data_IF_399130442325
#
_entry.id   IF_399130442325
#
_cell.length_a   1.000
_cell.length_b   1.000
_cell.length_c   1.000
_cell.angle_alpha   90.00
_cell.angle_beta   90.00
_cell.angle_gamma   90.00
#
_symmetry.space_group_name_H-M   'P 1'
#
loop_
_entity.id
_entity.type
_entity.pdbx_description
1 polymer ?
#
# COMPACT_ATOMS: atom_id res chain seq x y z
N UNK A 1 10.09 -32.93 -18.85
CA UNK A 1 9.20 -32.54 -17.57
C UNK A 1 9.91 -31.43 -16.79
N UNK A 2 11.13 -30.47 -16.69
CA UNK A 2 11.39 -29.08 -16.59
C UNK A 2 10.63 -28.40 -17.51
N UNK A 3 10.99 -28.64 -18.66
CA UNK A 3 10.82 -27.86 -20.36
C UNK A 3 9.33 -28.06 -20.41
N UNK A 4 8.54 -29.22 -20.11
CA UNK A 4 7.10 -29.07 -20.08
C UNK A 4 6.36 -28.24 -19.12
N UNK A 5 6.97 -27.94 -18.14
CA UNK A 5 6.33 -26.91 -16.91
C UNK A 5 7.11 -25.75 -17.80
N UNK A 6 8.15 -25.18 -18.18
CA UNK A 6 7.88 -23.60 -18.11
C UNK A 6 7.56 -23.31 -19.38
N UNK A 7 7.01 -24.45 -20.85
CA UNK A 7 6.65 -23.80 -21.42
C UNK A 7 5.02 -23.68 -21.00
N UNK A 8 4.50 -24.73 -20.64
CA UNK A 8 2.99 -24.47 -19.56
C UNK A 8 3.02 -22.85 -19.42
N UNK A 9 3.85 -22.83 -18.12
CA UNK A 9 3.98 -21.61 -17.42
C UNK A 9 4.31 -20.11 -18.40
N UNK A 10 4.85 -20.51 -19.71
CA UNK A 10 4.98 -19.25 -20.59
C UNK A 10 3.26 -19.12 -21.08
N UNK A 11 3.02 -20.38 -21.75
CA UNK A 11 1.69 -20.33 -22.72
C UNK A 11 1.00 -20.06 -21.65
N UNK A 12 0.61 -19.43 -20.33
CA UNK A 12 0.09 -18.76 -18.90
C UNK A 12 0.17 -17.25 -18.90
N UNK A 13 0.86 -16.89 -19.77
CA UNK A 13 1.62 -15.43 -19.76
C UNK A 13 0.26 -14.52 -20.72
N UNK A 14 0.11 -13.25 -19.74
CA UNK A 14 -0.92 -12.71 -20.22
C UNK A 14 -0.24 -11.25 -20.78
N UNK A 15 -0.04 -11.18 -22.28
CA UNK A 15 1.10 -10.15 -23.19
C UNK A 15 -0.02 -9.29 -23.57
N UNK A 16 0.45 -7.95 -23.10
CA UNK A 16 0.01 -6.79 -23.77
C UNK A 16 1.18 -5.46 -24.29
N UNK A 17 1.17 -5.44 -25.01
CA UNK A 17 2.29 -4.45 -25.79
C UNK A 17 3.80 -4.99 -25.24
N UNK A 18 4.14 -3.71 -24.32
CA UNK A 18 5.99 -4.00 -23.95
C UNK A 18 5.86 -4.96 -22.40
N UNK A 19 4.75 -5.53 -22.14
CA UNK A 19 4.84 -6.03 -20.78
C UNK A 19 4.16 -7.54 -20.42
N UNK A 20 4.43 -8.54 -19.72
CA UNK A 20 3.87 -9.71 -19.47
C UNK A 20 3.21 -9.80 -18.17
N UNK A 21 2.30 -10.32 -17.98
CA UNK A 21 1.82 -10.62 -16.57
C UNK A 21 1.22 -11.85 -16.36
N UNK A 22 1.37 -12.76 -14.99
CA UNK A 22 0.83 -14.02 -14.95
C UNK A 22 -0.24 -13.59 -13.40
N UNK A 23 -1.58 -14.05 -13.76
CA UNK A 23 -2.70 -13.95 -12.73
C UNK A 23 -3.05 -15.30 -12.20
N UNK A 24 -3.33 -15.59 -10.98
CA UNK A 24 -4.21 -16.57 -10.32
C UNK A 24 -5.02 -16.13 -9.62
N UNK A 25 -6.16 -16.78 -9.00
CA UNK A 25 -7.32 -16.70 -8.57
C UNK A 25 -7.03 -16.48 -6.71
N UNK A 26 -5.41 -16.90 -6.37
CA UNK A 26 -5.14 -16.89 -4.96
C UNK A 26 -3.39 -16.58 -4.75
N UNK A 27 -3.44 -16.25 -3.82
CA UNK A 27 -1.72 -15.55 -3.38
C UNK A 27 -1.42 -16.69 -2.19
N UNK A 28 0.10 -16.88 -1.77
CA UNK A 28 0.60 -17.88 -0.94
C UNK A 28 -0.28 -17.22 0.66
N UNK A 29 -0.58 -15.94 0.90
CA UNK A 29 -0.51 -16.02 2.04
C UNK A 29 -2.48 -15.86 2.17
N UNK A 30 -3.28 -15.27 1.24
CA UNK A 30 -4.51 -14.87 1.62
C UNK A 30 -5.33 -15.57 0.57
N UNK A 31 -6.44 -16.36 1.06
CA UNK A 31 -7.41 -16.75 -0.32
C UNK A 31 -8.07 -15.32 -1.33
N UNK A 32 -9.08 -16.12 -1.92
CA UNK A 32 -9.52 -14.70 -2.46
C UNK A 32 -9.41 -13.37 -2.37
N UNK A 33 -8.70 -12.69 -3.41
CA UNK A 33 -8.16 -11.09 -2.91
C UNK A 33 -9.35 -10.54 -3.63
N UNK A 34 -10.10 -9.61 -2.89
CA UNK A 34 -11.08 -8.63 -3.45
C UNK A 34 -11.18 -7.27 -3.90
N UNK A 35 -9.68 -7.08 -4.28
CA UNK A 35 -10.18 -5.31 -5.11
C UNK A 35 -9.12 -4.89 -5.79
N UNK A 36 -8.90 -4.58 -6.99
CA UNK A 36 -8.08 -3.65 -8.09
C UNK A 36 -7.96 -1.96 -6.82
N UNK A 37 -6.41 -1.92 -6.67
CA UNK A 37 -5.96 -0.41 -6.36
C UNK A 37 -4.94 0.22 -6.80
N UNK A 38 -5.65 1.24 -8.31
CA UNK A 38 -5.18 1.58 -9.49
C UNK A 38 -5.02 0.68 -10.55
N UNK A 39 -3.94 0.22 -10.84
CA UNK A 39 -3.71 -0.61 -11.93
C UNK A 39 -2.98 -2.03 -11.20
N UNK A 40 -2.59 -2.01 -9.99
CA UNK A 40 -2.21 -3.39 -10.00
C UNK A 40 -2.89 -4.00 -8.81
N UNK A 41 -2.53 -5.51 -8.70
CA UNK A 41 -2.97 -6.63 -7.55
C UNK A 41 -2.33 -6.70 -6.85
N UNK A 42 -2.01 -6.90 -6.09
CA UNK A 42 -0.88 -8.29 -4.97
C UNK A 42 -1.03 -9.73 -5.69
N UNK A 43 -1.27 -10.13 -6.22
CA UNK A 43 -1.79 -11.43 -6.84
C UNK A 43 -1.16 -11.43 -8.16
N UNK A 44 -0.69 -10.50 -8.64
CA UNK A 44 -0.56 -10.46 -10.06
C UNK A 44 1.13 -10.34 -9.87
N UNK A 45 1.16 -8.85 -9.05
CA UNK A 45 2.52 -8.93 -8.61
C UNK A 45 3.04 -10.12 -8.51
N UNK A 46 3.39 -11.04 -6.96
CA UNK A 46 3.00 -11.90 -6.38
C UNK A 46 3.72 -13.33 -7.54
N UNK A 47 2.51 -13.29 -8.10
CA UNK A 47 2.74 -14.58 -9.13
C UNK A 47 3.73 -14.83 -10.97
N UNK A 48 3.41 -13.17 -11.28
CA UNK A 48 4.32 -12.77 -11.97
C UNK A 48 5.74 -12.91 -11.46
N UNK A 49 6.69 -12.43 -10.45
CA UNK A 49 7.55 -12.27 -9.56
C UNK A 49 7.72 -13.54 -9.60
N UNK A 50 7.13 -14.63 -9.57
CA UNK A 50 7.52 -15.91 -9.18
C UNK A 50 7.80 -16.21 -11.08
N UNK A 51 6.53 -16.43 -11.58
CA UNK A 51 7.13 -16.65 -13.09
C UNK A 51 8.09 -16.22 -13.69
N UNK A 52 8.58 -14.91 -13.27
CA UNK A 52 9.56 -14.57 -14.24
C UNK A 52 11.01 -15.34 -13.73
N UNK A 53 11.23 -15.14 -12.16
CA UNK A 53 12.07 -16.31 -11.55
C UNK A 53 11.82 -18.00 -11.99
N UNK A 54 10.98 -18.32 -12.15
CA UNK A 54 11.52 -19.67 -12.30
C UNK A 54 11.27 -19.93 -14.30
N UNK A 55 11.03 -18.87 -15.12
CA UNK A 55 11.73 -18.75 -17.07
C UNK A 55 13.02 -18.53 -16.97
N UNK A 56 13.52 -17.21 -15.92
CA UNK A 56 15.04 -16.96 -16.19
C UNK A 56 15.55 -18.31 -15.52
N UNK A 57 15.39 -18.53 -14.22
CA UNK A 57 16.29 -19.99 -13.75
C UNK A 57 16.15 -20.85 -14.75
N UNK A 58 15.03 -21.20 -15.11
CA UNK A 58 14.90 -22.27 -16.49
C UNK A 58 16.26 -21.65 -17.43
N UNK A 59 16.60 -20.44 -17.90
CA UNK A 59 17.23 -19.92 -19.11
C UNK A 59 16.67 -19.82 -20.47
N UNK A 60 14.78 -19.96 -20.45
CA UNK A 60 14.60 -19.98 -21.87
C UNK A 60 13.11 -18.77 -21.37
N UNK A 61 13.09 -18.56 -23.11
CA UNK A 61 11.91 -16.96 -23.22
C UNK A 61 12.23 -16.25 -22.12
N UNK A 62 13.29 -15.61 -22.68
CA UNK A 62 14.17 -14.47 -22.05
C UNK A 62 13.25 -12.94 -22.41
N UNK A 63 12.71 -13.36 -23.21
CA UNK A 63 11.54 -11.96 -24.24
C UNK A 63 10.48 -11.75 -23.07
N UNK A 64 10.06 -12.72 -22.14
CA UNK A 64 8.66 -12.96 -21.52
C UNK A 64 9.21 -12.92 -20.01
N UNK A 65 10.63 -13.22 -19.72
CA UNK A 65 11.18 -12.66 -18.79
C UNK A 65 11.84 -11.30 -18.64
N UNK A 66 12.00 -10.69 -19.75
CA UNK A 66 12.19 -9.01 -19.93
C UNK A 66 10.79 -8.19 -19.76
N UNK A 67 9.65 -8.78 -20.32
CA UNK A 67 8.18 -8.50 -20.34
C UNK A 67 7.82 -8.57 -18.54
N UNK A 68 8.13 -9.13 -18.48
CA UNK A 68 7.95 -9.66 -17.01
C UNK A 68 7.90 -8.80 -16.13
N UNK A 69 9.44 -8.14 -16.31
CA UNK A 69 10.36 -7.68 -15.46
C UNK A 69 9.70 -6.09 -15.62
N UNK A 70 9.49 -6.08 -17.04
CA UNK A 70 9.00 -4.41 -17.75
C UNK A 70 7.28 -4.69 -16.36
N UNK A 71 6.35 -5.00 -16.57
CA UNK A 71 5.59 -5.00 -15.78
C UNK A 71 5.17 -4.62 -14.07
N UNK A 72 6.32 -5.59 -13.62
CA UNK A 72 6.69 -5.43 -11.90
C UNK A 72 7.71 -3.95 -12.01
N UNK A 73 8.42 -3.54 -12.47
CA UNK A 73 8.86 -1.73 -12.82
C UNK A 73 7.36 -1.16 -13.01
N UNK A 74 6.86 -1.13 -13.67
CA UNK A 74 5.37 -0.30 -13.97
C UNK A 74 4.64 -0.44 -13.41
N UNK A 75 4.57 -0.88 -12.01
CA UNK A 75 3.78 -1.51 -10.94
C UNK A 75 4.25 -1.26 -9.53
N UNK A 76 5.22 -0.49 -9.86
CA UNK A 76 6.24 -0.46 -8.31
C UNK A 76 5.56 1.19 -7.78
N UNK A 77 5.03 1.32 -6.38
CA UNK A 77 4.95 2.32 -5.94
C UNK A 77 5.79 3.04 -5.14
N UNK A 78 5.56 4.08 -4.32
CA UNK A 78 6.63 4.38 -3.68
C UNK A 78 7.02 3.96 -2.24
N UNK A 79 6.08 3.13 -1.80
CA UNK A 79 6.39 2.28 -0.67
C UNK A 79 7.01 0.40 -1.26
N UNK A 80 6.91 0.48 -2.45
CA UNK A 80 7.53 -0.88 -2.77
C UNK A 80 6.25 -1.20 -3.70
N UNK A 81 5.52 -2.09 -3.27
CA UNK A 81 4.25 -2.59 -4.15
C UNK A 81 2.96 -2.37 -3.16
N UNK A 82 2.10 -3.39 -3.43
CA UNK A 82 1.01 -3.45 -2.52
C UNK A 82 0.61 -4.02 -1.01
N UNK A 83 1.40 -5.30 -1.36
CA UNK A 83 1.44 -5.81 0.23
C UNK A 83 2.87 -6.06 0.59
N UNK A 84 3.36 -6.84 1.74
CA UNK A 84 4.93 -6.85 2.31
C UNK A 84 5.08 -8.55 1.22
N UNK A 85 4.00 -9.45 0.78
CA UNK A 85 4.23 -10.62 0.32
C UNK A 85 5.19 -10.23 -1.38
N UNK A 86 4.00 -9.95 -2.11
CA UNK A 86 4.28 -9.25 -2.99
C UNK A 86 5.54 -8.01 -3.41
N UNK A 87 5.51 -7.40 -2.38
CA UNK A 87 6.70 -6.53 -2.78
C UNK A 87 8.45 -7.39 -2.30
N UNK A 88 8.51 -8.42 -1.49
CA UNK A 88 9.06 -9.23 -1.47
C UNK A 88 9.61 -9.90 -2.47
N UNK A 89 8.79 -10.67 -2.87
CA UNK A 89 8.94 -11.77 -3.63
C UNK A 89 9.60 -10.86 -5.20
N UNK A 90 8.74 -9.54 -5.84
CA UNK A 90 8.60 -8.18 -6.56
C UNK A 90 10.21 -7.99 -7.05
N UNK A 91 10.70 -8.06 -5.62
CA UNK A 91 12.59 -7.43 -5.45
C UNK A 91 13.60 -8.72 -5.77
N UNK A 92 12.95 -9.52 -5.52
CA UNK A 92 13.72 -10.73 -5.24
C UNK A 92 13.73 -11.01 -7.06
N UNK A 93 12.69 -11.05 -7.81
CA UNK A 93 12.54 -11.38 -8.69
C UNK A 93 13.51 -10.13 -9.95
N UNK A 94 13.01 -8.77 -9.88
CA UNK A 94 14.07 -7.43 -10.21
C UNK A 94 15.54 -7.70 -9.83
N UNK A 95 15.95 -8.05 -8.67
CA UNK A 95 16.99 -8.34 -8.46
C UNK A 95 17.75 -9.59 -9.06
N UNK A 96 17.04 -10.74 -9.13
CA UNK A 96 17.83 -11.77 -9.83
C UNK A 96 17.70 -11.33 -11.76
N UNK A 97 16.66 -10.67 -12.26
CA UNK A 97 16.70 -11.09 -13.43
C UNK A 97 17.06 -9.13 -13.93
N UNK A 98 16.85 -8.52 -13.17
CA UNK A 98 17.61 -7.01 -13.90
C UNK A 98 19.13 -6.61 -14.44
N UNK A 99 19.02 -6.56 -15.98
CA UNK A 99 20.54 -6.40 -16.24
C UNK A 99 20.84 -4.78 -16.26
N UNK A 100 21.65 -4.23 -15.47
CA UNK A 100 21.81 -2.91 -15.49
C UNK A 100 22.65 -2.63 -16.67
N UNK A 101 22.26 -1.72 -17.88
CA UNK A 101 22.51 -1.10 -19.27
C UNK A 101 22.44 0.13 -19.38
N UNK A 102 22.75 1.28 -18.11
CA UNK A 102 22.66 2.54 -18.61
C UNK A 102 24.30 3.07 -18.88
N UNK A 103 24.39 3.59 -20.35
CA UNK A 103 26.02 3.72 -20.88
C UNK A 103 25.49 5.60 -20.10
N UNK A 104 24.79 6.34 -21.17
CA UNK A 104 24.79 7.82 -21.33
C UNK A 104 23.12 8.27 -21.74
N UNK A 105 21.99 8.49 -20.99
CA UNK A 105 21.09 9.20 -21.45
C UNK A 105 20.50 10.58 -21.27
N UNK A 106 19.85 11.03 -21.82
CA UNK A 106 19.25 12.57 -21.12
C UNK A 106 17.40 12.61 -21.31
N UNK A 107 17.11 12.50 -20.05
CA UNK A 107 15.81 12.53 -19.72
C UNK A 107 15.21 13.70 -20.06
N UNK A 108 14.17 14.30 -20.61
CA UNK A 108 13.73 15.68 -20.72
C UNK A 108 12.34 15.61 -20.22
N UNK A 109 11.73 16.09 -19.25
CA UNK A 109 10.46 16.43 -18.86
C UNK A 109 9.44 17.18 -19.38
N UNK A 110 8.96 17.73 -20.18
CA UNK A 110 8.04 18.76 -20.46
C UNK A 110 6.23 19.10 -20.42
N UNK A 111 6.14 20.00 -19.58
CA UNK A 111 4.65 20.58 -19.77
C UNK A 111 4.36 21.25 -21.35
N UNK A 112 2.96 20.49 -21.44
CA UNK A 112 2.92 21.23 -22.77
C UNK A 112 3.60 21.41 -23.91
N UNK A 113 4.66 20.49 -23.78
CA UNK A 113 6.14 21.06 -24.70
C UNK A 113 7.15 22.07 -24.27
N UNK A 114 6.58 22.28 -23.42
CA UNK A 114 7.95 23.72 -22.57
C UNK A 114 8.44 22.36 -21.29
N UNK A 115 10.10 22.60 -21.92
CA UNK A 115 11.00 22.07 -20.70
C UNK A 115 11.02 22.21 -19.29
N UNK A 116 10.85 21.76 -18.35
CA UNK A 116 10.58 21.45 -16.64
C UNK A 116 11.38 20.61 -16.17
N UNK A 117 12.00 19.81 -16.89
CA UNK A 117 13.09 18.97 -16.07
C UNK A 117 14.25 18.39 -17.20
N UNK A 118 15.30 18.07 -16.90
CA UNK A 118 16.69 17.85 -17.53
C UNK A 118 17.88 17.37 -16.97
N UNK A 119 17.36 15.95 -17.34
CA UNK A 119 18.31 14.64 -16.57
C UNK A 119 19.50 14.20 -17.39
N UNK A 120 20.67 14.17 -16.91
CA UNK A 120 21.70 13.54 -17.63
C UNK A 120 22.13 12.45 -16.67
N UNK A 121 21.57 10.87 -17.53
CA UNK A 121 22.15 10.03 -16.75
C UNK A 121 23.19 9.47 -17.07
N UNK A 122 24.60 8.37 -16.57
CA UNK A 122 25.53 8.06 -17.16
C UNK A 122 25.70 7.16 -15.91
N UNK A 123 26.79 5.97 -16.33
CA UNK A 123 27.30 5.26 -15.22
C UNK A 123 27.50 5.73 -14.08
N UNK A 124 28.05 6.53 -13.73
CA UNK A 124 27.95 7.24 -12.10
C UNK A 124 27.00 7.67 -11.90
N UNK A 125 25.94 8.05 -12.10
CA UNK A 125 24.66 8.60 -11.84
C UNK A 125 23.33 7.40 -11.73
N UNK A 126 23.92 6.59 -12.45
CA UNK A 126 22.66 5.17 -12.71
C UNK A 126 22.00 5.25 -11.39
N UNK A 127 22.64 4.79 -10.12
CA UNK A 127 21.83 5.05 -8.67
C UNK A 127 21.26 5.95 -8.52
N UNK A 128 20.94 7.33 -9.12
CA UNK A 128 20.61 8.45 -8.67
C UNK A 128 18.94 8.31 -8.61
N UNK A 129 18.73 8.74 -7.76
CA UNK A 129 16.92 8.82 -7.48
C UNK A 129 16.92 10.62 -8.16
N UNK A 130 16.43 11.06 -9.42
CA UNK A 130 15.69 12.51 -9.48
C UNK A 130 14.45 12.88 -9.16
N UNK A 131 14.26 13.59 -8.53
CA UNK A 131 12.90 14.27 -8.15
C UNK A 131 12.66 15.45 -9.04
N UNK A 132 11.56 15.75 -9.21
CA UNK A 132 10.89 16.73 -10.11
C UNK A 132 9.55 17.00 -9.49
N UNK A 133 8.96 18.17 -8.46
CA UNK A 133 8.00 18.77 -8.40
C UNK A 133 7.33 19.63 -9.38
N UNK A 134 6.14 18.46 -10.32
CA UNK A 134 5.21 19.30 -11.21
C UNK A 134 4.20 19.56 -10.48
N UNK A 135 3.68 19.99 -9.40
CA UNK A 135 2.67 20.11 -8.74
C UNK A 135 2.54 21.90 -9.12
N UNK A 136 3.38 22.79 -9.71
CA UNK A 136 2.72 23.90 -10.11
C UNK A 136 2.33 23.98 -11.53
N UNK A 137 2.13 23.17 -12.43
CA UNK A 137 1.75 22.84 -13.63
C UNK A 137 0.65 21.77 -13.52
N UNK A 138 0.03 21.90 -11.95
CA UNK A 138 -1.40 20.90 -12.35
C UNK A 138 -2.63 22.38 -12.63
N UNK A 139 -3.80 21.88 -13.40
CA UNK A 139 -4.41 22.64 -14.09
C UNK A 139 -4.04 23.51 -15.18
N UNK A 140 -2.09 24.03 -15.13
CA UNK A 140 -1.90 24.38 -16.42
C UNK A 140 -1.25 24.16 -17.93
N UNK A 141 -0.83 22.46 -16.99
CA UNK A 141 -0.59 21.89 -18.28
C UNK A 141 -1.55 20.69 -18.53
N UNK A 142 -1.90 20.59 -20.14
CA UNK A 142 -2.66 19.17 -20.20
C UNK A 142 -2.34 18.27 -20.32
N UNK A 143 -0.98 17.64 -20.54
CA UNK A 143 -0.10 16.81 -20.17
C UNK A 143 1.31 16.95 -20.22
N UNK A 144 1.48 15.92 -18.91
CA UNK A 144 3.46 15.85 -19.20
C UNK A 144 3.67 14.72 -19.79
N UNK A 145 4.95 15.11 -20.55
CA UNK A 145 6.03 14.27 -22.00
C UNK A 145 7.26 14.12 -21.10
N UNK A 146 7.21 12.56 -21.18
CA UNK A 146 8.33 12.14 -20.68
C UNK A 146 9.33 11.73 -21.99
N UNK A 147 10.71 12.06 -22.54
CA UNK A 147 10.93 12.34 -23.85
C UNK A 147 12.78 11.55 -22.97
N UNK A 148 13.09 10.53 -23.90
CA UNK A 148 14.64 9.81 -23.34
C UNK A 148 15.48 9.96 -25.07
N UNK A 149 16.67 10.27 -24.92
CA UNK A 149 17.94 10.36 -25.71
C UNK A 149 18.80 9.44 -25.44
N UNK A 150 19.28 8.61 -25.91
CA UNK A 150 20.64 8.18 -25.89
C UNK A 150 20.57 6.28 -25.10
N UNK A 151 21.66 6.15 -24.66
CA UNK A 151 21.53 4.37 -24.49
C UNK A 151 21.45 4.07 -22.78
N UNK A 152 20.45 3.74 -22.81
CA UNK A 152 20.04 2.85 -21.50
C UNK A 152 18.77 3.00 -21.25
N UNK A 153 18.13 2.29 -19.91
CA UNK A 153 16.78 2.20 -20.09
C UNK A 153 16.80 3.41 -18.02
N UNK A 154 15.46 3.94 -18.18
CA UNK A 154 15.00 4.75 -17.03
C UNK A 154 14.12 4.33 -16.52
N UNK A 155 13.58 3.98 -15.20
CA UNK A 155 12.61 3.80 -14.60
C UNK A 155 12.22 5.30 -14.57
N UNK A 156 10.74 5.67 -14.94
CA UNK A 156 9.94 6.77 -14.41
C UNK A 156 8.49 6.64 -13.88
N UNK A 157 8.68 7.46 -12.50
CA UNK A 157 6.98 7.46 -12.19
C UNK A 157 6.46 8.65 -11.45
N UNK A 158 5.60 8.94 -11.56
CA UNK A 158 4.72 10.16 -11.71
C UNK A 158 3.42 9.87 -10.46
N UNK A 159 3.68 10.58 -9.45
CA UNK A 159 2.73 9.72 -8.31
C UNK A 159 1.80 11.59 -8.30
N UNK A 160 0.44 11.47 -7.46
CA UNK A 160 -0.33 12.35 -7.37
C UNK A 160 -1.18 12.12 -6.03
N UNK A 161 -1.65 12.87 -5.22
CA UNK A 161 -1.60 13.37 -4.25
C UNK A 161 -2.79 14.13 -4.15
N UNK A 162 -4.02 14.03 -3.51
CA UNK A 162 -5.00 15.18 -3.06
C UNK A 162 -5.39 14.87 -1.86
N UNK A 163 -6.15 15.65 -0.93
CA UNK A 163 -6.69 15.22 -0.41
C UNK A 163 -8.21 15.68 -0.46
N UNK A 164 -9.28 14.56 -0.13
CA UNK A 164 -10.49 14.66 -0.66
C UNK A 164 -11.18 15.13 1.01
N UNK A 165 -12.23 16.28 0.53
CA UNK A 165 -13.28 16.46 1.87
C UNK A 165 -13.65 14.86 2.38
N UNK A 166 -13.93 15.07 3.71
CA UNK A 166 -14.69 13.88 4.07
C UNK A 166 -16.16 13.95 3.85
N UNK A 167 -17.04 14.69 3.71
CA UNK A 167 -18.25 15.33 2.56
C UNK A 167 -18.50 14.67 1.82
N UNK A 168 -17.44 14.04 1.00
CA UNK A 168 -17.65 13.59 -0.16
C UNK A 168 -17.08 12.23 -0.32
N UNK A 169 -17.01 11.84 0.79
CA UNK A 169 -16.61 10.55 0.86
C UNK A 169 -17.77 9.53 1.18
N UNK A 170 -17.79 8.48 0.43
CA UNK A 170 -19.02 7.62 0.82
C UNK A 170 -17.96 6.26 1.63
N UNK A 171 -17.79 6.52 3.00
CA UNK A 171 -17.66 5.47 3.61
C UNK A 171 -18.83 4.44 3.70
N UNK A 172 -18.34 3.07 3.30
CA UNK A 172 -19.05 1.98 2.75
C UNK A 172 -19.38 1.22 4.61
N UNK A 173 -20.55 1.43 4.61
CA UNK A 173 -20.63 0.57 5.77
C UNK A 173 -21.39 -0.39 5.45
N UNK A 174 -21.40 -1.39 4.24
CA UNK A 174 -21.46 -2.94 3.58
C UNK A 174 -19.98 -2.90 3.71
N UNK A 175 -19.77 -4.34 3.63
CA UNK A 175 -18.11 -5.14 3.18
C UNK A 175 -18.18 -6.64 3.73
N UNK A 176 -17.06 -7.20 3.62
CA UNK A 176 -16.61 -8.08 4.17
C UNK A 176 -16.31 -7.77 5.94
N UNK A 177 -15.70 -6.63 5.87
CA UNK A 177 -15.10 -6.02 6.89
C UNK A 177 -15.98 -5.05 6.99
N UNK A 178 -16.03 -4.62 8.84
CA UNK A 178 -17.07 -3.54 9.00
C UNK A 178 -16.47 -3.24 10.31
N UNK A 179 -16.15 -1.75 10.71
CA UNK A 179 -15.76 -0.94 11.38
C UNK A 179 -16.47 -0.04 12.44
N UNK A 180 -16.56 -0.32 13.57
CA UNK A 180 -17.71 0.81 14.39
C UNK A 180 -16.39 1.14 15.60
N UNK A 181 -16.86 2.51 15.80
CA UNK A 181 -16.12 3.33 16.75
C UNK A 181 -16.84 4.09 17.61
N UNK A 182 -16.58 4.22 18.92
CA UNK A 182 -17.93 4.71 19.73
C UNK A 182 -16.96 5.34 20.82
N UNK A 183 -16.79 6.57 20.80
CA UNK A 183 -16.56 7.07 22.28
C UNK A 183 -17.27 7.47 23.80
N UNK A 184 -16.66 7.34 24.29
CA UNK A 184 -17.74 7.66 25.54
C UNK A 184 -18.10 9.32 25.78
N UNK A 185 -17.34 10.17 25.71
CA UNK A 185 -17.71 11.90 25.62
C UNK A 185 -16.77 12.28 24.46
N UNK A 186 -16.96 13.15 23.77
CA UNK A 186 -16.70 14.05 22.63
C UNK A 186 -15.89 15.42 23.62
N UNK A 187 -16.52 15.59 25.04
CA UNK A 187 -15.83 16.72 25.84
C UNK A 187 -15.44 16.25 27.28
N UNK A 188 -13.89 16.74 27.18
CA UNK A 188 -13.18 16.16 28.32
C UNK A 188 -12.46 16.96 28.68
N UNK A 189 -11.88 17.11 30.48
CA UNK A 189 -11.14 18.41 31.13
C UNK A 189 -9.33 17.84 31.11
N UNK A 190 -8.75 18.52 30.72
CA UNK A 190 -7.72 18.63 30.50
C UNK A 190 -6.86 17.35 31.90
N UNK A 191 -5.62 16.14 31.61
CA UNK A 191 -5.62 15.22 32.23
C UNK A 191 -6.87 13.89 32.88
N UNK A 192 -7.82 13.65 31.73
CA UNK A 192 -9.29 13.31 31.73
C UNK A 192 -9.14 12.31 30.45
N UNK A 193 -9.24 11.10 30.44
CA UNK A 193 -9.23 10.00 29.26
C UNK A 193 -10.41 10.49 28.16
N UNK A 194 -10.38 10.20 27.11
CA UNK A 194 -11.69 9.57 26.42
C UNK A 194 -11.71 7.77 26.22
N UNK A 195 -12.65 6.89 26.69
CA UNK A 195 -12.82 5.84 26.67
C UNK A 195 -13.36 5.44 25.04
N UNK A 196 -11.98 5.11 24.30
CA UNK A 196 -12.57 4.49 22.89
C UNK A 196 -13.17 2.86 22.72
N UNK A 197 -14.07 2.58 22.46
CA UNK A 197 -14.59 1.58 21.93
C UNK A 197 -14.87 1.23 20.44
N UNK A 198 -14.05 0.04 20.71
CA UNK A 198 -13.77 -0.21 18.92
C UNK A 198 -14.44 -1.68 18.20
N UNK A 199 -14.89 -1.97 17.16
CA UNK A 199 -15.45 -3.42 16.84
C UNK A 199 -15.34 -3.33 15.30
N UNK A 200 -14.65 -4.50 15.42
CA UNK A 200 -14.04 -4.63 14.14
C UNK A 200 -15.11 -5.99 13.76
N UNK A 201 -15.95 -6.33 12.86
CA UNK A 201 -17.01 -7.50 12.41
C UNK A 201 -16.51 -7.92 10.89
N UNK A 202 -15.93 -9.22 10.99
CA UNK A 202 -15.48 -9.99 9.61
C UNK A 202 -16.59 -10.85 9.12
N UNK A 203 -17.35 -10.76 8.01
CA UNK A 203 -17.99 -12.01 7.46
C UNK A 203 -17.97 -12.12 5.96
N UNK A 204 -16.41 -11.73 5.61
CA UNK A 204 -16.23 -12.33 4.67
C UNK A 204 -15.74 -13.90 4.20
N UNK A 205 -15.62 -14.38 3.07
CA UNK A 205 -15.91 -15.79 2.86
C UNK A 205 -13.86 -16.46 3.18
N UNK A 206 -12.85 -15.63 3.21
CA UNK A 206 -11.95 -16.18 3.34
C UNK A 206 -11.36 -15.86 5.02
N UNK A 207 -9.97 -16.25 4.95
CA UNK A 207 -9.29 -15.48 6.26
C UNK A 207 -8.50 -14.43 6.35
N UNK A 208 -8.06 -13.69 7.38
CA UNK A 208 -7.33 -12.71 7.37
C UNK A 208 -6.22 -12.90 7.93
N UNK A 209 -5.08 -13.71 7.68
CA UNK A 209 -3.65 -13.78 8.28
C UNK A 209 -3.34 -12.67 9.40
N UNK A 210 -3.53 -11.39 9.33
CA UNK A 210 -2.81 -10.07 9.57
C UNK A 210 -3.87 -8.92 9.53
N UNK A 211 -4.69 -8.70 10.24
CA UNK A 211 -5.37 -7.35 9.90
C UNK A 211 -4.48 -6.62 10.78
N UNK A 212 -4.92 -5.44 10.22
CA UNK A 212 -4.14 -4.16 10.74
C UNK A 212 -5.22 -3.25 10.87
N UNK A 213 -5.10 -2.56 12.18
CA UNK A 213 -6.21 -1.38 12.43
C UNK A 213 -5.26 -0.47 13.17
N UNK A 214 -5.50 1.15 12.30
CA UNK A 214 -4.88 2.19 12.62
C UNK A 214 -4.98 3.14 13.58
N UNK A 215 -5.42 3.10 14.81
CA UNK A 215 -5.93 4.30 15.69
C UNK A 215 -5.32 5.63 15.78
N UNK A 216 -6.18 6.73 16.29
CA UNK A 216 -5.40 7.60 16.14
C UNK A 216 -5.73 8.81 17.40
N UNK A 217 -4.94 9.62 18.06
CA UNK A 217 -5.17 10.45 19.17
C UNK A 217 -5.36 11.88 18.30
N UNK A 218 -5.87 12.84 18.57
CA UNK A 218 -6.23 13.79 18.27
C UNK A 218 -4.85 15.01 18.75
N UNK A 219 -4.61 16.42 18.10
CA UNK A 219 -3.88 16.79 18.26
C UNK A 219 -4.48 17.46 19.99
N UNK A 220 -3.29 17.65 21.27
CA UNK A 220 -3.28 18.03 22.15
C UNK A 220 -3.28 16.57 23.14
N UNK A 221 -3.59 15.31 22.46
CA UNK A 221 -4.21 13.88 23.30
C UNK A 221 -2.63 13.03 22.70
N UNK A 222 -2.23 11.92 23.92
CA UNK A 222 -1.88 11.19 23.55
C UNK A 222 -2.70 9.52 23.95
N UNK A 223 -1.80 8.07 23.76
CA UNK A 223 -2.63 7.10 23.93
C UNK A 223 -1.92 6.93 25.56
N UNK A 224 -3.13 6.48 26.25
CA UNK A 224 -2.59 5.64 27.25
C UNK A 224 -2.30 3.96 26.94
N UNK A 225 -0.70 4.21 26.80
CA UNK A 225 0.29 2.88 25.95
C UNK A 225 -0.12 1.52 26.98
N UNK A 226 -0.36 1.69 28.30
CA UNK A 226 -0.78 0.40 29.51
C UNK A 226 -2.07 -0.56 29.01
N UNK A 227 -2.60 0.51 28.28
CA UNK A 227 -3.84 -0.16 27.75
C UNK A 227 -3.89 -1.18 26.60
N UNK A 228 -2.96 -1.04 25.47
CA UNK A 228 -1.93 -1.81 24.45
C UNK A 228 -1.81 -2.90 25.06
N UNK A 229 -0.93 -2.75 25.86
CA UNK A 229 0.31 -4.20 26.73
C UNK A 229 -1.05 -4.84 27.01
N UNK A 230 -2.03 -3.81 27.37
CA UNK A 230 -3.42 -5.20 28.26
C UNK A 230 -3.94 -6.17 26.91
N UNK A 231 -4.11 -5.27 25.72
CA UNK A 231 -4.86 -5.87 24.59
C UNK A 231 -3.82 -7.43 23.81
N UNK A 232 -2.54 -7.11 24.19
CA UNK A 232 -1.14 -7.91 23.77
C UNK A 232 -1.35 -8.94 24.72
N UNK A 233 -1.26 -8.87 25.97
CA UNK A 233 -1.34 -9.83 26.94
C UNK A 233 -2.73 -10.66 27.09
N UNK A 234 -4.09 -9.41 26.74
CA UNK A 234 -5.00 -10.52 26.97
C UNK A 234 -5.23 -11.51 25.15
N UNK A 235 -4.51 -11.26 24.32
CA UNK A 235 -3.95 -11.63 22.86
C UNK A 235 -5.10 -11.53 22.14
N UNK A 236 -5.99 -10.33 22.99
CA UNK A 236 -6.81 -9.30 21.69
C UNK A 236 -6.02 -9.03 20.43
N UNK A 237 -4.55 -8.20 20.91
CA UNK A 237 -4.28 -8.33 19.46
C UNK A 237 -2.54 -8.64 19.48
N UNK A 238 -2.03 -9.28 18.54
CA UNK A 238 -0.76 -9.76 18.77
C UNK A 238 0.29 -8.83 18.74
N UNK A 239 0.31 -7.27 18.49
CA UNK A 239 1.28 -6.66 19.32
C UNK A 239 0.61 -4.98 18.47
N UNK A 240 1.57 -4.22 18.79
CA UNK A 240 0.94 -2.68 18.53
C UNK A 240 2.51 -1.69 18.60
N UNK A 241 2.50 -1.07 17.69
CA UNK A 241 3.06 0.14 17.36
C UNK A 241 2.77 1.16 17.44
N UNK A 242 3.32 2.07 18.66
CA UNK A 242 2.86 3.64 18.78
C UNK A 242 3.76 4.54 17.74
N UNK A 243 3.28 5.63 17.18
CA UNK A 243 4.34 6.37 16.29
C UNK A 243 3.67 8.00 17.17
N UNK A 244 4.07 8.80 17.93
CA UNK A 244 3.27 9.73 18.51
C UNK A 244 1.62 9.81 18.46
N UNK A 245 1.41 10.31 17.79
CA UNK A 245 -0.51 10.38 17.80
C UNK A 245 -1.12 8.62 16.80
N UNK A 246 -0.11 8.40 16.54
CA UNK A 246 -1.18 6.67 15.47
C UNK A 246 0.02 5.94 16.11
N UNK A 247 -1.61 4.95 16.16
CA UNK A 247 -1.13 3.39 16.41
C UNK A 247 -1.59 2.84 15.78
N UNK A 248 -0.50 1.41 15.42
CA UNK A 248 -1.00 0.15 14.58
C UNK A 248 -1.42 -0.93 15.48
N UNK A 249 -2.10 -1.80 15.74
CA UNK A 249 -2.56 -2.53 16.32
C UNK A 249 -2.92 -3.92 15.42
N UNK A 250 -1.97 -4.64 15.67
CA UNK A 250 -1.74 -6.30 14.92
C UNK A 250 -3.03 -7.20 15.02
N UNK A 251 -3.39 -7.37 14.42
CA UNK A 251 -4.33 -8.44 14.93
C UNK A 251 -3.99 -9.93 13.92
N UNK A 252 -3.88 -11.41 14.51
CA UNK A 252 -3.29 -12.28 13.59
C UNK A 252 -4.47 -12.73 13.54
N UNK A 253 -4.96 -13.70 12.63
CA UNK A 253 -5.85 -15.01 12.62
C UNK A 253 -7.33 -14.69 12.14
N UNK A 254 -7.86 -14.43 11.81
CA UNK A 254 -9.12 -13.76 11.76
C UNK A 254 -10.07 -14.31 10.81
N UNK A 255 -11.53 -15.17 11.15
CA UNK A 255 -12.10 -16.42 10.40
C UNK A 255 -13.40 -15.86 10.43
N UNK A 256 -14.31 -15.98 9.31
CA UNK A 256 -15.62 -15.79 8.83
C UNK A 256 -15.95 -15.63 10.21
N UNK A 257 -17.25 -14.81 10.45
CA UNK A 257 -17.68 -14.29 11.21
C UNK A 257 -17.25 -13.84 12.38
N UNK A 258 -16.02 -13.62 12.54
CA UNK A 258 -15.52 -13.42 14.06
C UNK A 258 -15.43 -11.72 14.50
N UNK A 259 -15.63 -11.86 15.71
CA UNK A 259 -15.85 -9.91 15.96
C UNK A 259 -15.20 -9.91 17.20
N UNK A 260 -14.51 -8.36 16.40
CA UNK A 260 -13.36 -8.21 17.66
C UNK A 260 -13.69 -6.93 18.51
N UNK A 261 -13.02 -6.98 19.16
CA UNK A 261 -13.96 -6.11 20.62
C UNK A 261 -12.49 -4.94 20.75
N UNK A 262 -11.53 -4.15 21.02
CA UNK A 262 -11.03 -3.66 21.67
C UNK A 262 -11.58 -2.18 22.27
N UNK A 263 -10.80 -1.89 23.22
CA UNK A 263 -11.20 -1.16 24.39
C UNK A 263 -9.37 -0.02 24.84
N UNK A 264 -9.22 1.04 24.59
CA UNK A 264 -8.19 1.86 24.88
C UNK A 264 -8.75 3.17 25.56
N UNK A 265 -7.61 4.10 25.90
CA UNK A 265 -8.14 5.28 25.99
C UNK A 265 -6.54 6.43 25.65
N UNK A 266 -7.46 7.63 25.23
CA UNK A 266 -6.48 8.48 25.04
C UNK A 266 -7.03 9.69 26.25
N UNK A 267 -5.35 10.34 26.78
CA UNK A 267 -5.61 11.63 27.80
C UNK A 267 -5.63 12.41 26.87
N UNK A 268 -6.22 13.80 27.39
CA UNK A 268 -6.36 15.27 27.16
C UNK A 268 -4.83 15.92 28.27
N UNK A 269 -3.89 16.05 27.07
CA UNK A 269 -2.92 16.91 27.97
C UNK A 269 -3.22 18.39 27.86
N UNK A 270 -4.15 19.06 27.13
CA UNK A 270 -3.72 20.77 26.60
C UNK A 270 -5.65 20.86 26.46
N UNK A 271 -5.78 22.15 26.66
CA UNK A 271 -6.81 22.49 26.43
C UNK A 271 -7.39 23.13 25.20
N UNK A 272 -8.13 22.20 24.14
CA UNK A 272 -7.95 22.53 23.05
C UNK A 272 -9.63 21.85 22.03
N UNK A 273 -9.54 22.47 21.02
CA UNK A 273 -10.25 21.42 19.88
C UNK A 273 -10.12 20.99 18.77
N UNK A 274 -10.21 19.92 18.64
CA UNK A 274 -9.23 19.10 17.95
C UNK A 274 -9.99 18.24 17.23
N UNK A 275 -9.71 17.79 16.03
CA UNK A 275 -10.18 16.40 15.22
C UNK A 275 -9.87 15.06 15.36
N UNK A 276 -10.34 14.16 15.74
CA UNK A 276 -9.72 12.48 15.53
C UNK A 276 -9.89 12.14 14.12
N UNK A 277 -9.06 12.17 13.38
CA UNK A 277 -9.24 11.60 12.23
C UNK A 277 -9.72 10.31 11.90
N UNK A 278 -10.14 9.67 10.80
CA UNK A 278 -10.79 8.37 10.83
C UNK A 278 -10.03 7.28 11.04
N UNK A 279 -10.06 6.13 11.84
CA UNK A 279 -9.62 4.90 12.15
C UNK A 279 -9.78 4.09 11.38
N UNK A 280 -9.17 3.31 10.55
CA UNK A 280 -9.09 2.73 9.71
C UNK A 280 -8.21 0.94 9.69
N UNK A 281 -8.71 -0.02 9.02
CA UNK A 281 -8.57 -0.92 9.15
C UNK A 281 -8.75 -1.95 8.46
N UNK A 282 -7.61 -2.94 7.44
CA UNK A 282 -7.19 -3.66 6.34
C UNK A 282 -6.42 -4.42 6.72
N UNK A 283 -6.65 -5.68 5.67
CA UNK A 283 -5.85 -6.94 6.13
C UNK A 283 -4.43 -6.08 5.13
N UNK A 284 -3.65 -6.59 6.09
CA UNK A 284 -2.33 -6.38 5.45
C UNK A 284 -1.83 -7.24 3.63
N UNK A 285 -2.34 -8.31 3.42
CA UNK A 285 -2.05 -8.55 2.50
C UNK A 285 -3.03 -8.81 1.48
N UNK A 286 -4.27 -8.40 1.71
CA UNK A 286 -5.55 -7.85 0.80
C UNK A 286 -5.93 -6.27 1.08
N UNK A 287 -4.88 -5.11 0.83
CA UNK A 287 -5.54 -4.11 1.45
C UNK A 287 -6.77 -3.34 0.83
N UNK A 288 -6.65 -3.63 -0.47
CA UNK A 288 -8.19 -3.42 -0.32
C UNK A 288 -9.82 -3.67 -0.26
N UNK A 289 -9.37 -5.07 1.16
CA UNK A 289 -10.13 -5.40 2.15
C UNK A 289 -10.14 -4.39 3.28
N UNK A 290 -10.77 -3.16 3.27
CA UNK A 290 -10.55 -2.71 4.30
C UNK A 290 -11.60 -2.00 5.14
N UNK A 291 -11.88 -1.14 5.87
CA UNK A 291 -12.70 -0.21 6.39
C UNK A 291 -12.38 0.78 7.12
N UNK A 292 -12.89 2.51 7.44
CA UNK A 292 -12.41 3.12 7.66
C UNK A 292 -14.19 3.68 8.23
N UNK A 293 -13.59 4.85 9.86
CA UNK A 293 -14.88 5.43 10.22
C UNK A 293 -14.96 7.08 10.09
N UNK A 294 -15.60 7.89 10.05
CA UNK A 294 -15.73 9.31 9.83
C UNK A 294 -15.13 10.00 11.16
N UNK A 295 -14.16 11.06 10.75
CA UNK A 295 -13.81 11.93 12.26
C UNK A 295 -15.20 12.32 12.81
N UNK A 296 -14.12 12.56 13.93
CA UNK A 296 -15.10 13.22 14.87
C UNK A 296 -14.39 14.04 15.66
N UNK A 297 -15.16 15.35 15.58
CA UNK A 297 -14.31 16.33 16.29
C UNK A 297 -14.79 16.07 17.92
N UNK A 298 -14.13 16.81 18.98
CA UNK A 298 -13.80 16.82 20.11
C UNK A 298 -13.20 17.49 20.81
N UNK A 299 -12.89 18.20 22.04
CA UNK A 299 -12.75 19.46 22.94
C UNK A 299 -12.36 19.20 24.31
N UNK A 300 -11.13 19.54 24.49
CA UNK A 300 -10.91 19.73 26.04
C UNK A 300 -11.21 20.83 26.83
N UNK A 301 -11.13 21.10 28.07
CA UNK A 301 -11.26 22.22 28.72
C UNK A 301 -10.28 22.15 30.05
#
# INVERSE_FOLDING_TARGET
MVDDIASRLASMANVENDYAYWSSSTNMITGNYAGYYGYSNPRIIETTAYAVMALYKHGSHDNLVSMGLNYLLMHRTPRGFYSTQDTIVAFQAIKMCSQTQIKHMTVKVLANNETIGLFNIDESTADVTYWLDISKYLGSAQYIKVVSEGEGVADVQVYYEQYIPWSSTNISTQGDLILYVHYNTTEVRVSNTIRVDLYVNYSGSTYIRMLLVEVRAPVGFEFVVPDFDDLVRKKIISNYEVNGREAMLYIKDIGAGDSIHITYNIVALKPIRATIQGIHAYDMYNPGLDAETMPVEISST
#
